data_IF_571953233056
#
_entry.id   IF_571953233056
#
_cell.length_a   1.000
_cell.length_b   1.000
_cell.length_c   1.000
_cell.angle_alpha   90.00
_cell.angle_beta   90.00
_cell.angle_gamma   90.00
#
_symmetry.space_group_name_H-M   'P 1'
#
loop_
_entity.id
_entity.type
_entity.pdbx_description
1 polymer ?
#
# COMPACT_ATOMS: atom_id res chain seq x y z
N UNK A 1 1.00 18.13 4.64
CA UNK A 1 0.58 17.16 4.09
C UNK A 1 1.83 15.84 4.84
N UNK A 2 1.42 14.14 4.85
CA UNK A 2 1.84 13.51 5.70
C UNK A 2 3.19 13.58 5.61
N UNK A 3 4.36 13.67 6.18
CA UNK A 3 5.65 12.87 5.93
C UNK A 3 6.13 13.47 4.47
N UNK A 4 5.85 15.20 4.19
CA UNK A 4 5.90 15.90 2.69
C UNK A 4 5.44 15.30 1.91
N UNK A 5 4.58 14.35 1.51
CA UNK A 5 3.31 13.98 0.55
C UNK A 5 2.16 15.13 0.42
N UNK A 6 2.03 14.94 -0.76
CA UNK A 6 1.02 16.11 -1.33
C UNK A 6 -0.37 15.64 -0.60
N UNK A 7 -1.64 16.20 -0.83
CA UNK A 7 -3.12 15.75 -1.57
C UNK A 7 -3.37 14.93 -1.68
N UNK A 8 -3.05 15.16 -3.23
CA UNK A 8 -2.98 14.17 -4.90
C UNK A 8 -2.47 12.66 -4.35
N UNK A 9 -1.09 13.03 -3.85
CA UNK A 9 -0.39 11.64 -3.33
C UNK A 9 -1.54 10.68 -2.11
N UNK A 10 -1.71 11.49 -1.09
CA UNK A 10 -3.08 11.24 -0.15
C UNK A 10 -4.01 10.33 -1.07
N UNK A 11 -4.63 10.85 -1.50
CA UNK A 11 -5.21 10.68 -2.24
C UNK A 11 -5.57 9.01 -3.03
N UNK A 12 -4.01 9.45 -3.24
CA UNK A 12 -3.61 7.98 -4.60
C UNK A 12 -3.67 6.96 -3.89
N UNK A 13 -2.77 7.05 -2.57
CA UNK A 13 -2.90 6.05 -2.06
C UNK A 13 -4.11 5.24 -1.33
N UNK A 14 -5.21 6.23 -1.13
CA UNK A 14 -6.36 6.25 -0.68
C UNK A 14 -7.15 4.63 -2.16
N UNK A 15 -7.25 5.61 -3.09
CA UNK A 15 -7.47 4.49 -4.51
C UNK A 15 -6.90 3.56 -4.89
N UNK A 16 -5.62 3.21 -4.38
CA UNK A 16 -4.89 2.06 -3.95
C UNK A 16 -5.28 0.82 -3.04
N UNK A 17 -5.21 1.46 -1.54
CA UNK A 17 -5.79 0.59 -0.66
C UNK A 17 -7.36 0.02 -1.05
N UNK A 18 -8.12 1.26 -1.34
CA UNK A 18 -9.33 0.61 -1.86
C UNK A 18 -9.73 0.09 -2.51
N UNK A 19 -8.92 -0.53 -3.57
CA UNK A 19 -9.10 -0.83 -4.75
C UNK A 19 -8.07 -2.45 -4.63
N UNK A 20 -7.33 -2.97 -3.28
CA UNK A 20 -6.06 -3.19 -3.43
C UNK A 20 -6.66 -5.03 -3.73
N UNK A 21 -7.30 -5.52 -3.17
CA UNK A 21 -8.05 -6.53 -3.61
C UNK A 21 -8.05 -7.14 -4.89
N UNK A 22 -8.86 -5.87 -5.72
CA UNK A 22 -8.70 -6.12 -7.48
C UNK A 22 -7.52 -5.68 -7.56
N UNK A 23 -6.68 -4.83 -6.96
CA UNK A 23 -4.84 -4.24 -7.95
C UNK A 23 -4.11 -5.76 -7.65
N UNK A 24 -4.38 -6.84 -6.49
CA UNK A 24 -3.61 -8.23 -6.07
C UNK A 24 -3.75 -9.12 -7.26
N UNK A 25 -5.23 -9.28 -7.72
CA UNK A 25 -5.61 -10.02 -9.15
C UNK A 25 -4.25 -9.99 -10.17
N UNK A 26 -3.92 -8.32 -10.78
CA UNK A 26 -2.94 -8.01 -11.64
C UNK A 26 -1.24 -7.78 -10.76
N UNK A 27 -1.08 -7.71 -9.20
CA UNK A 27 0.18 -7.37 -8.76
C UNK A 27 0.45 -8.47 -7.75
N UNK A 28 -0.16 -9.91 -7.57
CA UNK A 28 0.03 -11.23 -6.88
C UNK A 28 -0.72 -12.52 -7.80
N UNK A 29 -0.91 -12.63 -8.82
CA UNK A 29 -1.58 -13.25 -9.87
C UNK A 29 -1.54 -14.83 -9.50
N UNK A 30 -0.28 -15.11 -8.58
CA UNK A 30 0.32 -16.90 -8.75
C UNK A 30 -0.21 -17.06 -7.53
N UNK A 31 -0.65 -18.73 -6.85
CA UNK A 31 -1.17 -19.15 -5.56
C UNK A 31 0.14 -18.67 -4.60
N UNK A 32 1.19 -18.81 -5.33
CA UNK A 32 2.89 -18.46 -4.43
C UNK A 32 2.65 -17.42 -4.13
N UNK A 33 1.91 -16.66 -4.31
CA UNK A 33 2.06 -14.79 -4.11
C UNK A 33 1.67 -14.81 -2.38
N UNK A 34 0.36 -15.35 -2.36
CA UNK A 34 -0.44 -15.60 -0.93
C UNK A 34 0.17 -16.62 0.08
N UNK A 35 1.48 -17.01 -0.65
CA UNK A 35 2.24 -18.03 0.78
C UNK A 35 3.27 -17.21 1.06
N UNK A 36 3.68 -15.94 0.75
CA UNK A 36 4.58 -14.90 0.76
C UNK A 36 3.70 -13.79 1.57
N UNK A 37 2.54 -13.42 1.24
CA UNK A 37 1.95 -12.57 2.51
C UNK A 37 1.20 -13.08 3.80
N UNK A 38 2.31 -13.40 4.46
CA UNK A 38 1.69 -14.16 5.78
C UNK A 38 2.59 -13.05 6.86
N UNK A 39 2.44 -13.01 8.08
CA UNK A 39 2.80 -11.70 9.01
C UNK A 39 4.26 -12.63 9.33
N UNK A 40 5.38 -11.86 9.57
CA UNK A 40 6.14 -11.89 10.48
C UNK A 40 7.56 -12.14 9.59
N UNK A 41 7.66 -12.07 8.12
CA UNK A 41 8.22 -12.08 6.94
C UNK A 41 8.40 -10.68 5.75
N UNK A 42 8.54 -9.96 6.73
CA UNK A 42 8.18 -8.48 6.16
C UNK A 42 7.62 -7.91 5.18
N UNK A 43 7.01 -9.76 4.84
CA UNK A 43 5.85 -8.61 3.71
C UNK A 43 4.07 -8.63 4.56
N UNK A 44 3.82 -7.20 3.87
CA UNK A 44 3.13 -6.20 3.94
C UNK A 44 1.62 -7.44 3.86
N UNK A 45 0.71 -7.60 5.39
CA UNK A 45 -0.69 -8.02 5.48
C UNK A 45 -1.86 -6.68 5.38
N UNK A 46 -1.63 -5.73 5.98
CA UNK A 46 -2.07 -4.55 6.64
C UNK A 46 -2.35 -3.75 5.69
N UNK A 47 -3.56 -3.28 5.10
CA UNK A 47 -3.51 -2.23 4.01
C UNK A 47 -3.95 -0.98 4.37
N UNK A 48 -2.75 -0.39 5.37
CA UNK A 48 -2.57 1.09 5.35
C UNK A 48 -0.78 1.54 5.53
N UNK A 49 -1.16 2.80 5.04
CA UNK A 49 0.25 3.57 5.05
C UNK A 49 1.00 4.42 6.53
N UNK A 50 2.20 4.53 6.26
CA UNK A 50 2.91 4.71 7.19
C UNK A 50 4.58 5.25 6.87
N UNK A 51 4.94 6.29 7.94
CA UNK A 51 6.37 6.94 7.35
C UNK A 51 7.10 5.74 7.98
N UNK A 52 8.36 5.14 6.93
CA UNK A 52 9.60 4.12 7.64
C UNK A 52 8.98 2.81 8.16
N UNK A 53 7.74 2.57 8.23
CA UNK A 53 6.86 1.65 8.62
C UNK A 53 7.17 0.08 7.83
N UNK A 54 8.30 -0.87 7.88
CA UNK A 54 7.99 -1.65 6.74
C UNK A 54 7.03 -2.58 6.91
N UNK A 55 5.98 -3.11 8.33
CA UNK A 55 5.23 -3.60 8.29
C UNK A 55 3.51 -3.16 7.28
N UNK A 56 3.61 -2.07 7.09
CA UNK A 56 2.48 -1.21 5.99
C UNK A 56 2.40 -2.15 4.78
N UNK A 57 1.37 -1.89 4.18
CA UNK A 57 1.35 -2.31 2.44
C UNK A 57 1.87 -0.61 1.91
N UNK A 58 1.91 0.65 2.56
CA UNK A 58 2.23 1.26 1.30
C UNK A 58 3.29 2.26 2.42
N UNK A 59 4.58 2.16 2.41
CA UNK A 59 5.37 2.68 2.82
C UNK A 59 5.97 4.39 2.04
N UNK A 60 6.62 5.10 2.54
CA UNK A 60 6.69 6.80 2.68
C UNK A 60 8.34 6.81 3.31
N UNK A 61 9.07 6.26 2.13
CA UNK A 61 11.10 6.57 2.33
C UNK A 61 11.07 7.42 3.02
N UNK A 62 12.22 7.47 3.93
CA UNK A 62 13.28 8.71 4.56
C UNK A 62 13.41 9.49 3.83
N UNK A 63 13.85 10.66 3.53
CA UNK A 63 14.37 11.35 2.99
C UNK A 63 13.99 12.10 1.62
N UNK A 64 12.43 12.19 1.82
CA UNK A 64 11.62 12.48 0.82
C UNK A 64 11.92 14.37 1.02
N UNK A 65 12.51 14.81 -0.10
CA UNK A 65 12.85 16.09 -0.76
C UNK A 65 12.05 16.30 -2.11
N UNK A 66 11.69 17.80 -2.38
CA UNK A 66 10.89 18.10 -3.63
C UNK A 66 10.79 17.24 -4.88
N UNK A 67 12.13 16.38 -5.65
CA UNK A 67 12.01 15.65 -6.64
C UNK A 67 12.34 13.98 -6.26
N UNK A 68 11.93 14.02 -4.69
CA UNK A 68 12.30 12.58 -4.32
C UNK A 68 11.24 11.59 -3.40
N UNK A 69 10.01 12.94 -3.24
CA UNK A 69 8.74 12.38 -3.18
C UNK A 69 7.99 11.07 -3.67
N UNK A 70 8.33 10.11 -3.15
CA UNK A 70 7.27 9.02 -4.04
C UNK A 70 6.96 8.20 -2.70
N UNK A 71 5.79 7.00 -3.02
CA UNK A 71 5.44 6.29 -2.04
C UNK A 71 5.99 4.75 -2.65
N UNK A 72 5.59 3.78 -1.98
CA UNK A 72 6.39 2.13 -1.96
C UNK A 72 5.60 2.00 -1.69
N UNK A 73 4.26 0.63 -2.88
CA UNK A 73 3.36 -0.30 -2.55
C UNK A 73 4.39 -1.53 -2.49
N UNK A 74 3.90 -2.46 -1.49
CA UNK A 74 5.05 -3.33 -1.25
C UNK A 74 4.05 -4.96 -1.17
N UNK A 75 3.15 -4.83 -1.37
CA UNK A 75 2.54 -5.66 -1.43
C UNK A 75 2.65 -6.90 -3.26
N UNK A 76 2.88 -5.94 -4.35
CA UNK A 76 3.03 -6.68 -5.39
C UNK A 76 4.72 -7.91 -5.35
N UNK A 77 4.48 -8.81 -6.05
CA UNK A 77 5.75 -9.35 -6.37
C UNK A 77 5.87 -10.02 -8.14
N UNK A 78 7.21 -10.54 -8.33
CA UNK A 78 7.87 -10.32 -9.51
C UNK A 78 7.15 -11.76 -10.35
N UNK A 79 6.00 -12.80 -9.34
CA UNK A 79 5.22 -13.67 -10.56
C UNK A 79 3.93 -12.38 -11.23
N UNK A 80 4.04 -11.03 -11.00
CA UNK A 80 3.20 -10.53 -12.10
C UNK A 80 3.54 -9.70 -13.19
N UNK A 81 2.63 -10.34 -14.17
CA UNK A 81 2.95 -9.56 -15.23
C UNK A 81 3.46 -7.77 -15.09
N UNK A 82 4.89 -6.81 -15.11
CA UNK A 82 5.07 -5.96 -15.12
C UNK A 82 4.26 -4.74 -15.48
N UNK A 83 3.78 -5.03 -16.89
CA UNK A 83 3.09 -3.90 -17.56
C UNK A 83 1.47 -4.16 -16.92
N UNK A 84 0.71 -5.10 -16.83
CA UNK A 84 -0.51 -5.14 -15.97
C UNK A 84 -0.49 -4.60 -14.46
N UNK A 85 0.39 -4.98 -13.59
CA UNK A 85 1.14 -4.53 -12.77
C UNK A 85 0.82 -3.34 -12.27
N UNK A 86 2.09 -2.32 -13.29
CA UNK A 86 1.97 -0.91 -13.41
C UNK A 86 0.90 -0.14 -13.61
N UNK A 87 -0.22 -0.58 -15.11
CA UNK A 87 -1.37 -0.07 -14.99
C UNK A 87 -2.31 -0.20 -13.68
N UNK A 88 -2.68 -1.45 -13.38
CA UNK A 88 -3.56 -1.60 -12.25
C UNK A 88 -3.44 -0.84 -11.12
N UNK A 89 -1.87 -0.36 -10.86
CA UNK A 89 -1.79 0.45 -9.66
C UNK A 89 -2.08 2.30 -10.03
N UNK A 90 -1.88 2.20 -11.02
CA UNK A 90 -1.51 3.81 -12.09
C UNK A 90 -3.48 3.95 -12.03
N UNK A 91 -4.30 3.59 -12.79
CA UNK A 91 -6.22 3.62 -12.31
C UNK A 91 -6.34 2.98 -10.98
N UNK A 92 -6.01 2.41 -10.21
CA UNK A 92 -6.34 2.92 -8.69
C UNK A 92 -6.67 3.65 -8.09
N UNK A 93 -5.14 4.68 -8.59
CA UNK A 93 -4.74 5.09 -7.65
C UNK A 93 -5.04 7.08 -8.31
N UNK A 94 -5.43 6.31 -10.03
CA UNK A 94 -6.41 7.83 -10.43
C UNK A 94 -7.81 7.93 -9.67
N UNK A 95 -8.51 6.46 -9.70
CA UNK A 95 -9.76 6.46 -9.04
C UNK A 95 -9.77 7.16 -7.76
N UNK A 96 -8.78 7.20 -6.84
CA UNK A 96 -8.71 7.52 -5.58
C UNK A 96 -8.43 8.86 -5.67
N UNK A 97 -7.69 9.65 -6.73
CA UNK A 97 -7.49 11.21 -6.93
C UNK A 97 -8.90 11.81 -7.33
N UNK A 98 -9.63 11.20 -8.36
CA UNK A 98 -10.56 11.67 -8.79
C UNK A 98 -12.12 11.66 -7.71
N UNK A 99 -11.91 10.38 -6.37
CA UNK A 99 -13.00 10.59 -5.78
C UNK A 99 -12.26 11.44 -4.03
N UNK A 100 -11.04 11.30 -4.12
CA UNK A 100 -10.70 12.27 -3.03
C UNK A 100 -10.74 10.96 -2.20
N UNK A 101 -10.36 10.07 -2.09
CA UNK A 101 -10.51 8.42 -1.18
C UNK A 101 -9.45 9.14 -0.64
N UNK A 102 -9.70 8.75 0.83
CA UNK A 102 -8.69 8.98 2.21
C UNK A 102 -8.44 7.10 2.81
N UNK A 103 -7.43 7.03 2.66
CA UNK A 103 -6.74 6.13 3.28
C UNK A 103 -7.06 6.12 4.66
N UNK A 104 -7.27 4.34 5.52
CA UNK A 104 -7.00 4.46 6.45
C UNK A 104 -5.73 4.38 6.64
N UNK A 105 -5.37 5.09 8.08
CA UNK A 105 -4.14 4.90 8.73
C UNK A 105 -3.82 6.78 8.86
N UNK A 106 -2.45 7.27 9.33
CA UNK A 106 -1.36 6.31 9.30
C UNK A 106 -1.27 5.59 10.51
N UNK A 107 -0.93 4.04 10.24
CA UNK A 107 -0.48 3.53 11.35
C UNK A 107 0.78 3.42 11.42
N UNK A 108 1.45 4.18 12.56
CA UNK A 108 2.77 3.92 12.55
C UNK A 108 3.21 3.11 13.97
N UNK A 109 2.63 1.90 13.91
CA UNK A 109 2.85 0.99 14.99
C UNK A 109 3.24 -0.31 14.21
N UNK A 110 4.02 -1.40 14.98
CA UNK A 110 4.29 -2.85 14.42
C UNK A 110 3.07 -3.65 14.27
N UNK A 111 2.65 -3.51 12.94
CA UNK A 111 1.38 -3.84 12.45
C UNK A 111 1.61 -5.40 11.97
N UNK A 112 2.47 -6.31 12.70
CA UNK A 112 2.79 -7.77 12.70
C UNK A 112 2.50 -8.32 14.41
N UNK A 113 2.39 -7.48 14.82
CA UNK A 113 2.06 -7.17 16.31
C UNK A 113 0.26 -7.57 17.25
N UNK A 114 0.20 -6.83 15.77
CA UNK A 114 -1.56 -6.79 16.23
C UNK A 114 -2.33 -7.55 15.99
N UNK A 115 -3.31 -8.22 16.61
CA UNK A 115 -4.37 -9.83 16.69
C UNK A 115 -5.14 -9.16 15.39
N UNK A 116 -5.79 -10.01 14.64
CA UNK A 116 -7.23 -10.16 13.53
C UNK A 116 -8.30 -9.49 13.99
N UNK A 117 -8.63 -9.30 15.56
CA UNK A 117 -9.06 -8.96 15.81
C UNK A 117 -9.08 -6.79 16.48
N UNK A 118 -7.90 -7.01 16.74
CA UNK A 118 -7.62 -5.40 16.99
C UNK A 118 -7.71 -4.38 15.71
N UNK A 119 -7.12 -5.65 14.57
CA UNK A 119 -7.38 -4.97 13.13
C UNK A 119 -8.76 -4.53 12.33
N UNK A 120 -9.37 -5.34 12.68
CA UNK A 120 -10.93 -5.28 12.59
C UNK A 120 -11.27 -3.85 13.10
N UNK A 121 -11.62 -4.16 14.40
CA UNK A 121 -11.65 -2.75 15.06
C UNK A 121 -11.37 -1.46 14.69
N UNK A 122 -10.29 -1.60 13.96
CA UNK A 122 -9.15 -0.18 13.49
C UNK A 122 -9.60 0.18 12.07
#
# INVERSE_FOLDING_TARGET
>A
GYSGLSQTAINYIGGILKNARSVAAFTNPSSNSYKRIVPGFEAPCILTYSCQNRSASCRVPYGIGKNSARIEIRFPDSTANPYLAFVSLLMAGLDGIKNKTIPVGPMDENLFDLTLDEIREK
#
